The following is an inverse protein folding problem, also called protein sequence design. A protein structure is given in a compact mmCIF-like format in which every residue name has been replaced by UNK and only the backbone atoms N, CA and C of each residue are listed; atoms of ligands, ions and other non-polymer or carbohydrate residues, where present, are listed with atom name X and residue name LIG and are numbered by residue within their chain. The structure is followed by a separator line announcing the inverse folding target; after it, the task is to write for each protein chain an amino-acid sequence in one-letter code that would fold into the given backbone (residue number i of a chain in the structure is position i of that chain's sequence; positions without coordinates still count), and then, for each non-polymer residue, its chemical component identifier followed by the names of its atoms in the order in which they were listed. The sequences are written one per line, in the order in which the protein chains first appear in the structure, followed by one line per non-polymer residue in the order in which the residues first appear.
data_IF_756329980851
#
_entry.id   IF_756329980851
#
_cell.length_a   1.000
_cell.length_b   1.000
_cell.length_c   1.000
_cell.angle_alpha   90.00
_cell.angle_beta   90.00
_cell.angle_gamma   90.00
#
_symmetry.space_group_name_H-M   'P 1'
#
loop_
_entity.id
_entity.type
_entity.pdbx_description
1 polymer ?
#
# COMPACT_ATOMS: atom_id res chain seq x y z
N UNK A 1 7.58 22.07 -38.63
CA UNK A 1 6.53 21.78 -37.49
C UNK A 1 6.30 20.48 -37.21
N UNK A 2 6.95 20.05 -36.65
CA UNK A 2 6.65 18.65 -35.78
C UNK A 2 5.97 19.07 -34.59
N UNK A 3 4.58 18.03 -35.16
CA UNK A 3 3.63 17.84 -34.35
C UNK A 3 4.11 17.01 -32.98
N UNK A 4 4.93 16.99 -31.64
CA UNK A 4 4.64 16.41 -30.77
C UNK A 4 3.46 15.89 -30.35
N UNK A 5 2.83 15.05 -29.75
CA UNK A 5 1.30 15.08 -29.05
C UNK A 5 1.94 15.06 -27.62
N UNK A 6 0.86 15.59 -26.91
CA UNK A 6 1.40 16.10 -25.71
C UNK A 6 1.29 14.82 -24.85
N UNK A 7 2.52 14.26 -24.45
CA UNK A 7 2.45 13.39 -23.59
C UNK A 7 2.59 14.13 -22.13
N UNK A 8 0.87 14.04 -21.28
CA UNK A 8 0.71 14.26 -20.18
C UNK A 8 -0.64 14.64 -20.01
N UNK A 9 -1.38 13.12 -19.83
CA UNK A 9 -2.37 12.84 -19.27
C UNK A 9 -2.17 12.64 -17.67
N UNK A 10 -1.70 13.71 -17.14
CA UNK A 10 -1.56 13.55 -15.63
C UNK A 10 -3.03 12.82 -14.98
N UNK A 11 -3.28 11.23 -14.84
CA UNK A 11 -3.94 10.94 -14.00
C UNK A 11 -3.43 11.50 -12.65
N UNK A 12 -4.29 11.98 -11.70
CA UNK A 12 -4.03 12.77 -10.87
C UNK A 12 -3.73 11.13 -9.27
N UNK A 13 -2.30 11.47 -9.38
CA UNK A 13 -2.02 10.61 -8.94
C UNK A 13 -2.76 10.36 -6.89
N UNK A 14 -3.29 9.03 -6.56
CA UNK A 14 -3.65 8.90 -5.64
C UNK A 14 -3.15 9.59 -4.52
N UNK A 15 -3.41 10.63 -3.35
CA UNK A 15 -2.39 11.00 -2.61
C UNK A 15 -2.59 10.61 -1.72
N UNK A 16 -0.91 10.65 -0.41
CA UNK A 16 -1.24 9.16 0.61
C UNK A 16 -2.10 9.50 1.09
N UNK A 17 -3.19 10.54 1.85
CA UNK A 17 -4.49 10.46 2.32
C UNK A 17 -5.58 9.95 1.64
N UNK A 18 -5.68 9.91 0.78
CA UNK A 18 -6.57 8.71 -0.18
C UNK A 18 -6.12 7.46 -0.03
N UNK A 19 -4.81 6.89 -0.28
CA UNK A 19 -4.39 5.68 -0.05
C UNK A 19 -4.94 5.54 1.46
N UNK A 20 -4.61 5.86 2.11
CA UNK A 20 -4.58 5.63 3.77
C UNK A 20 -6.27 5.37 3.90
N UNK A 21 -7.26 6.23 3.52
CA UNK A 21 -8.78 6.03 3.74
C UNK A 21 -9.00 4.61 2.92
N UNK A 22 -8.75 4.98 1.66
CA UNK A 22 -8.75 2.79 0.59
C UNK A 22 -8.37 1.93 1.37
N UNK A 23 -7.45 1.91 2.07
CA UNK A 23 -6.53 0.73 2.63
C UNK A 23 -7.66 0.54 4.35
N UNK A 24 -7.71 2.09 4.91
CA UNK A 24 -8.63 1.88 6.41
C UNK A 24 -10.34 1.31 6.45
N UNK A 25 -10.45 1.55 4.99
CA UNK A 25 -11.87 0.95 4.37
C UNK A 25 -11.96 -0.59 4.31
N UNK A 26 -10.85 -0.57 3.66
CA UNK A 26 -10.43 -1.95 3.60
C UNK A 26 -10.49 -3.11 4.22
N UNK A 27 -9.18 -2.72 5.27
CA UNK A 27 -9.00 -3.36 6.72
C UNK A 27 -10.39 -3.09 7.79
N UNK A 28 -11.01 -2.59 8.07
CA UNK A 28 -12.15 -2.02 8.60
C UNK A 28 -11.52 -0.98 10.16
N UNK A 29 -10.44 -0.61 9.99
CA UNK A 29 -9.88 0.21 10.76
C UNK A 29 -9.33 1.62 10.76
N UNK A 30 -9.63 2.17 11.52
CA UNK A 30 -9.57 3.89 11.18
C UNK A 30 -7.90 4.63 10.44
N UNK A 31 -8.49 5.39 9.66
CA UNK A 31 -7.14 6.23 9.10
C UNK A 31 -6.25 6.08 10.26
N UNK A 32 -6.16 6.67 11.76
CA UNK A 32 -4.99 7.14 12.26
C UNK A 32 -4.21 5.83 12.91
N UNK A 33 -4.91 4.60 13.04
CA UNK A 33 -4.34 3.41 13.04
C UNK A 33 -3.64 2.97 11.90
N UNK A 34 -3.29 3.28 10.73
CA UNK A 34 -2.68 3.05 10.22
C UNK A 34 -1.06 3.48 9.81
N UNK A 35 0.14 3.36 9.01
CA UNK A 35 1.37 3.93 9.17
C UNK A 35 1.88 3.23 7.52
N UNK A 36 1.79 4.75 7.32
CA UNK A 36 2.26 4.64 5.62
C UNK A 36 4.01 4.52 5.60
N UNK A 37 4.51 3.59 4.58
CA UNK A 37 5.80 3.69 4.20
C UNK A 37 5.54 4.40 2.83
N UNK A 38 6.62 5.07 2.33
CA UNK A 38 6.68 5.66 1.37
C UNK A 38 8.07 4.79 0.77
N UNK A 39 7.89 3.92 -0.54
CA UNK A 39 8.91 3.34 -0.79
C UNK A 39 8.67 4.04 -2.45
N UNK A 40 9.10 5.65 -3.02
CA UNK A 40 9.81 5.53 -4.61
C UNK A 40 10.56 5.19 -5.01
N UNK A 41 11.50 4.11 -4.15
CA UNK A 41 12.58 3.81 -5.09
C UNK A 41 13.12 2.39 -4.38
N UNK A 42 13.46 2.28 -3.10
CA UNK A 42 13.73 1.17 -2.65
C UNK A 42 13.26 0.00 -2.37
N UNK A 43 13.42 -1.32 -2.46
CA UNK A 43 13.08 -2.14 -2.64
C UNK A 43 12.78 -2.72 -1.30
N UNK A 44 11.64 -2.89 -1.39
CA UNK A 44 10.13 -3.19 -0.57
C UNK A 44 11.01 -4.10 0.43
N UNK A 45 10.87 -3.86 1.85
CA UNK A 45 11.44 -5.02 2.96
C UNK A 45 10.60 -6.34 2.88
N UNK A 46 9.90 -6.38 1.97
CA UNK A 46 9.05 -7.42 2.07
C UNK A 46 8.76 -7.81 0.70
N UNK A 47 9.31 -9.35 0.55
CA UNK A 47 9.18 -10.19 -0.59
C UNK A 47 7.65 -10.44 -1.15
N UNK A 48 7.37 -9.69 -2.20
CA UNK A 48 5.79 -10.10 -2.64
C UNK A 48 6.30 -10.60 -4.05
N UNK A 49 5.36 -12.17 -4.92
CA UNK A 49 6.09 -12.42 -5.58
C UNK A 49 5.13 -12.17 -7.31
N UNK A 50 3.96 -11.33 -6.37
CA UNK A 50 3.10 -11.11 -7.44
C UNK A 50 3.17 -9.30 -7.54
N UNK A 51 3.79 -8.47 -7.43
CA UNK A 51 4.50 -7.17 -7.48
C UNK A 51 3.46 -6.51 -8.30
N UNK A 52 3.39 -5.58 -8.20
CA UNK A 52 2.33 -4.70 -9.11
C UNK A 52 3.06 -4.04 -10.02
N UNK A 53 2.32 -3.71 -11.50
CA UNK A 53 3.18 -2.87 -12.36
C UNK A 53 3.02 -1.76 -12.37
N UNK A 54 2.12 -0.98 -11.64
CA UNK A 54 2.28 0.05 -11.15
C UNK A 54 2.75 0.49 -10.00
N UNK A 55 3.27 1.78 -9.76
CA UNK A 55 3.42 2.15 -7.80
C UNK A 55 2.71 2.41 -7.14
N UNK A 56 2.96 2.00 -5.85
CA UNK A 56 1.85 1.57 -4.87
C UNK A 56 2.48 2.08 -3.91
N UNK A 57 1.23 2.32 -2.94
CA UNK A 57 1.48 3.21 -1.41
C UNK A 57 1.84 1.55 -0.97
N UNK A 58 2.27 1.96 0.01
CA UNK A 58 2.44 0.69 1.30
C UNK A 58 1.70 0.95 2.38
N UNK A 59 0.83 0.60 3.20
CA UNK A 59 0.13 0.60 3.98
C UNK A 59 0.30 -0.21 5.59
N UNK A 60 0.85 -0.61 6.20
CA UNK A 60 0.95 -0.61 7.42
C UNK A 60 -0.16 -0.77 8.22
N UNK A 61 -0.80 -1.74 8.40
CA UNK A 61 -1.96 -1.90 9.53
C UNK A 61 -1.98 -2.77 10.11
N UNK A 62 -2.31 -2.47 11.39
CA UNK A 62 -2.55 -3.52 12.89
C UNK A 62 -3.13 -4.36 12.59
N UNK A 63 -2.67 -5.97 13.08
CA UNK A 63 -3.57 -7.03 12.61
C UNK A 63 -5.32 -6.43 14.36
N UNK A 64 -5.92 -6.84 13.21
CA UNK A 64 -7.11 -6.66 14.04
C UNK A 64 -6.71 -7.58 15.44
N UNK A 65 -7.60 -6.86 16.83
CA UNK A 65 -7.02 -7.29 18.42
C UNK A 65 -8.22 -7.84 18.18
N UNK A 66 -7.39 -9.16 18.61
CA UNK A 66 -8.63 -10.61 18.38
C UNK A 66 -7.41 -11.67 18.52
N UNK A 67 -7.56 -12.23 19.89
CA UNK A 67 -6.47 -13.17 20.46
C UNK A 67 -5.00 -13.52 20.20
N UNK A 68 -4.68 -12.78 21.32
CA UNK A 68 -3.21 -13.53 21.60
C UNK A 68 -1.62 -12.64 21.71
N UNK A 69 -1.40 -11.90 22.79
CA UNK A 69 -0.51 -10.92 23.21
C UNK A 69 0.83 -11.82 22.85
N UNK A 70 1.12 -13.10 22.24
CA UNK A 70 2.43 -13.59 22.46
C UNK A 70 2.66 -14.33 21.20
N UNK A 71 2.49 -14.32 19.87
CA UNK A 71 2.69 -14.93 18.77
C UNK A 71 3.82 -13.73 17.85
N UNK A 72 5.01 -14.31 17.37
CA UNK A 72 5.73 -13.13 16.26
C UNK A 72 4.02 -13.53 15.30
N UNK A 73 3.76 -12.20 14.98
CA UNK A 73 3.01 -12.05 14.04
C UNK A 73 3.41 -11.03 13.24
N UNK A 74 3.71 -11.64 11.63
CA UNK A 74 4.11 -10.71 10.82
C UNK A 74 3.21 -9.37 10.45
N UNK A 75 3.53 -8.43 10.12
CA UNK A 75 3.01 -7.44 9.76
C UNK A 75 2.38 -7.79 9.10
N UNK A 76 1.18 -7.00 8.97
CA UNK A 76 -0.03 -6.77 7.81
C UNK A 76 0.30 -5.39 7.47
N UNK A 77 0.37 -5.69 5.74
CA UNK A 77 0.81 -4.47 5.05
C UNK A 77 -0.53 -3.89 3.58
N UNK A 78 -1.00 -3.23 3.42
CA UNK A 78 -1.92 -3.23 2.21
C UNK A 78 -1.13 -2.55 1.13
N UNK A 79 -1.17 -2.78 -0.50
CA UNK A 79 -1.10 -2.20 -1.45
C UNK A 79 -1.73 -1.14 -2.11
N UNK A 80 -1.50 -0.08 -1.97
CA UNK A 80 -2.73 0.83 -3.01
C UNK A 80 -1.97 1.28 -4.15
N UNK A 81 -2.71 0.98 -5.19
CA UNK A 81 -2.49 1.41 -6.48
C UNK A 81 -1.96 3.08 -6.68
N UNK A 82 -0.56 3.72 -6.86
CA UNK A 82 -0.90 5.50 -6.98
C UNK A 82 -1.86 6.37 -8.36
N UNK A 83 -2.06 5.19 -9.17
CA UNK A 83 -2.40 5.56 -10.00
C UNK A 83 -4.35 5.24 -10.41
N UNK A 84 -4.32 4.34 -9.69
CA UNK A 84 -5.74 3.56 -9.99
C UNK A 84 -6.40 3.41 -8.73
N UNK A 85 -5.84 3.05 -7.22
CA UNK A 85 -6.50 3.24 -6.05
C UNK A 85 -6.78 1.93 -5.92
N UNK A 86 -6.61 0.41 -6.26
CA UNK A 86 -6.89 -0.48 -6.32
C UNK A 86 -6.25 -0.71 -5.40
N UNK A 87 -6.57 -1.43 -4.33
CA UNK A 87 -5.74 -2.75 -3.35
C UNK A 87 -5.41 -3.74 -4.10
N UNK A 88 -4.02 -3.92 -4.48
CA UNK A 88 -3.55 -5.16 -5.06
C UNK A 88 -2.99 -6.13 -4.31
N UNK A 89 -2.82 -5.59 -2.72
CA UNK A 89 -2.72 -6.75 -1.81
C UNK A 89 -3.38 -6.06 -0.59
N UNK A 90 -3.52 -7.65 0.25
CA UNK A 90 -3.73 -7.32 1.88
C UNK A 90 -3.37 -8.55 2.60
N UNK A 91 -2.47 -8.42 3.22
CA UNK A 91 -2.29 -9.61 3.68
C UNK A 91 -0.47 -9.21 4.66
N UNK A 92 0.35 -10.58 4.80
CA UNK A 92 1.25 -10.80 5.40
C UNK A 92 2.48 -10.33 4.62
N UNK A 93 3.49 -9.31 6.09
CA UNK A 93 4.87 -9.18 5.27
C UNK A 93 5.63 -10.03 5.26
N UNK A 94 5.55 -11.62 5.87
CA UNK A 94 6.18 -12.39 5.83
C UNK A 94 7.89 -12.39 6.60
N UNK A 95 7.20 -11.23 7.14
CA UNK A 95 9.00 -10.68 8.07
C UNK A 95 9.10 -11.49 9.30
N UNK A 96 8.63 -12.82 9.80
CA UNK A 96 8.73 -13.73 10.66
C UNK A 96 9.86 -13.74 10.99
N UNK A 97 10.71 -13.61 11.93
CA UNK A 97 11.95 -13.40 12.69
C UNK A 97 12.39 -14.45 12.15
#
# INVERSE_FOLDING_TARGET
MTNQPPMSGTAVEISQGDAVEIAARKVGVRPEDLSVICQDDEAAPFKIYNAPTEPCWWIVAPHAAGQGVLTLRSSRFVLVGRWTGVVHYDGSANDEG
#
